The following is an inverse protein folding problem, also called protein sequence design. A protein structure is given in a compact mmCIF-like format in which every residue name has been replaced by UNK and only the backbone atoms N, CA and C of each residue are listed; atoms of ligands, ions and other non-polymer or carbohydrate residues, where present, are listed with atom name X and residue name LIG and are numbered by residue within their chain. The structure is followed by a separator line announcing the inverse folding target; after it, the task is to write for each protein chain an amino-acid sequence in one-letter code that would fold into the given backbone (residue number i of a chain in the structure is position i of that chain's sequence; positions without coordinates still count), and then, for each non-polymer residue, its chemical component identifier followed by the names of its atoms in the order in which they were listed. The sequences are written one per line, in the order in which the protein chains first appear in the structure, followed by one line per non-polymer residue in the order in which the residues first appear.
data_IF_539057303206
#
_entry.id   IF_539057303206
#
_cell.length_a   1.000
_cell.length_b   1.000
_cell.length_c   1.000
_cell.angle_alpha   90.00
_cell.angle_beta   90.00
_cell.angle_gamma   90.00
#
_symmetry.space_group_name_H-M   'P 1'
#
loop_
_entity.id
_entity.type
_entity.pdbx_description
1 polymer ?
#
# COMPACT_ATOMS: atom_id res chain seq x y z
N UNK A 1 -22.97 -6.88 -7.60
CA UNK A 1 -22.28 -7.45 -7.86
C UNK A 1 -21.08 -7.09 -6.89
N UNK A 2 -20.88 -8.16 -5.92
CA UNK A 2 -19.59 -7.30 -4.55
C UNK A 2 -18.37 -6.87 -5.14
N UNK A 3 -17.61 -6.12 -4.97
CA UNK A 3 -16.61 -5.52 -5.24
C UNK A 3 -15.70 -6.27 -3.84
N UNK A 4 -14.26 -6.07 -4.54
CA UNK A 4 -12.89 -7.00 -3.73
C UNK A 4 -12.30 -5.65 -3.01
N UNK A 5 -12.05 -5.62 -1.72
CA UNK A 5 -11.99 -4.96 -0.61
C UNK A 5 -9.79 -5.18 -1.12
N UNK A 6 -9.09 -4.48 -1.40
CA UNK A 6 -7.58 -4.57 -1.39
C UNK A 6 -6.58 -3.65 -0.57
N UNK A 7 -6.09 -3.65 0.58
CA UNK A 7 -5.06 -2.98 1.42
C UNK A 7 -4.20 -3.82 0.96
N UNK A 8 -3.24 -2.86 0.04
CA UNK A 8 -1.49 -3.18 0.29
C UNK A 8 -0.76 -2.39 1.50
N UNK A 9 -0.32 -3.24 2.83
CA UNK A 9 0.82 -2.67 3.73
C UNK A 9 2.02 -2.58 3.04
N UNK A 10 2.89 -1.73 3.09
CA UNK A 10 4.11 -1.57 2.84
C UNK A 10 4.92 -1.05 3.96
N UNK A 11 5.84 -2.36 4.34
CA UNK A 11 7.00 -2.25 5.13
C UNK A 11 8.13 -1.33 5.40
N UNK A 12 8.25 -0.65 3.80
CA UNK A 12 8.96 0.43 3.90
C UNK A 12 9.55 1.47 4.58
N UNK A 13 11.03 1.52 5.15
CA UNK A 13 11.19 2.78 6.23
C UNK A 13 11.33 3.86 5.72
N UNK A 14 12.20 3.56 4.43
CA UNK A 14 12.74 5.18 3.88
C UNK A 14 11.92 5.56 2.58
N UNK A 15 12.18 7.23 3.15
CA UNK A 15 11.81 7.44 2.07
C UNK A 15 12.55 8.58 0.96
N UNK A 16 12.49 8.11 -0.56
CA UNK A 16 11.72 7.22 -1.00
C UNK A 16 11.85 6.03 -0.64
N UNK A 17 11.30 4.73 -0.81
CA UNK A 17 10.62 3.77 -0.59
C UNK A 17 10.18 2.64 -1.93
N UNK A 18 11.30 1.65 -1.96
CA UNK A 18 11.19 1.08 -3.30
C UNK A 18 10.15 -0.18 -3.24
N UNK A 19 9.79 -0.90 -1.78
CA UNK A 19 9.01 -1.43 -1.69
C UNK A 19 7.32 -1.22 -1.80
N UNK A 20 7.44 -0.13 -1.17
CA UNK A 20 6.19 1.11 -1.76
C UNK A 20 5.65 1.26 -2.53
N UNK A 21 6.49 1.79 -3.50
CA UNK A 21 6.48 1.67 -5.10
C UNK A 21 5.88 0.93 -5.70
N UNK A 22 6.91 -0.81 -5.29
CA UNK A 22 6.12 -2.12 -5.89
C UNK A 22 4.41 -2.27 -5.47
N UNK A 23 4.60 -1.89 -3.98
CA UNK A 23 3.24 -2.35 -3.35
C UNK A 23 2.06 -1.94 -3.98
N UNK A 24 2.27 -0.36 -4.42
CA UNK A 24 1.68 0.79 -4.92
C UNK A 24 1.23 0.07 -6.23
N UNK A 25 2.00 -0.27 -7.27
CA UNK A 25 1.79 -0.38 -8.42
C UNK A 25 1.03 -1.92 -8.49
N UNK A 26 1.43 -3.11 -7.67
CA UNK A 26 1.08 -3.79 -7.61
C UNK A 26 -0.79 -3.33 -7.17
N UNK A 27 -1.28 -3.26 -5.88
CA UNK A 27 -2.42 -2.73 -5.94
C UNK A 27 -2.76 -2.04 -6.97
N UNK A 28 -2.83 -1.23 -7.66
CA UNK A 28 -3.23 -0.39 -8.92
C UNK A 28 -3.41 -1.41 -10.11
N UNK A 29 -2.53 -2.51 -10.11
CA UNK A 29 -2.92 -3.31 -11.02
C UNK A 29 -3.80 -4.28 -11.20
N UNK A 30 -4.42 -4.19 -9.75
CA UNK A 30 -5.44 -5.54 -9.43
C UNK A 30 -6.75 -4.61 -9.49
N UNK A 31 -7.02 -3.42 -9.12
CA UNK A 31 -8.52 -2.16 -9.60
C UNK A 31 -8.36 -2.57 -11.11
N UNK A 32 -6.91 -2.50 -12.04
CA UNK A 32 -7.34 -2.59 -13.51
C UNK A 32 -7.59 -4.05 -14.24
N UNK A 33 -7.80 -5.10 -12.88
CA UNK A 33 -8.38 -6.35 -13.82
C UNK A 33 -9.30 -6.81 -12.83
N UNK A 34 -9.90 -6.37 -11.61
CA UNK A 34 -10.92 -6.95 -11.47
C UNK A 34 -11.69 -5.17 -10.34
N UNK A 35 -13.24 -5.62 -10.41
CA UNK A 35 -13.62 -4.21 -9.43
C UNK A 35 -13.79 -4.27 -8.11
N UNK A 36 -12.10 -3.53 -8.10
CA UNK A 36 -11.74 -3.33 -6.40
C UNK A 36 -11.60 -2.12 -5.99
N UNK A 37 -11.77 -2.18 -4.43
CA UNK A 37 -11.25 -1.00 -4.44
C UNK A 37 -10.11 -0.90 -3.26
N UNK A 38 -9.21 -0.33 -3.47
CA UNK A 38 -8.26 -0.06 -3.13
C UNK A 38 -7.35 0.76 -2.51
N UNK A 39 -6.45 1.01 -1.63
CA UNK A 39 -5.57 1.13 -0.57
C UNK A 39 -4.52 0.74 -0.31
N UNK A 40 -3.42 1.82 0.06
CA UNK A 40 -2.12 1.65 0.48
C UNK A 40 -1.78 2.05 1.51
N UNK A 41 -1.31 1.30 2.47
CA UNK A 41 -0.98 2.08 3.80
C UNK A 41 0.68 1.57 4.34
N UNK A 42 1.27 3.25 4.69
CA UNK A 42 2.89 2.20 5.21
C UNK A 42 3.18 2.81 6.28
N UNK A 43 4.08 1.37 6.92
CA UNK A 43 3.64 1.08 8.22
C UNK A 43 4.84 2.58 9.23
N UNK A 44 5.28 3.21 8.38
CA UNK A 44 5.70 4.53 9.02
C UNK A 44 4.34 5.74 8.98
N UNK A 45 3.32 5.21 8.31
CA UNK A 45 1.78 6.63 8.90
C UNK A 45 1.22 5.33 9.97
N UNK A 46 1.58 4.52 9.64
CA UNK A 46 0.52 3.76 10.69
C UNK A 46 1.44 3.87 12.15
N UNK A 47 2.60 3.73 11.89
CA UNK A 47 3.57 3.68 13.46
C UNK A 47 4.32 4.80 13.60
N UNK A 48 3.75 5.99 13.64
CA UNK A 48 5.32 7.72 13.43
C UNK A 48 6.20 7.43 14.15
N UNK A 49 6.18 7.09 15.43
CA UNK A 49 6.89 7.23 16.21
C UNK A 49 7.89 5.79 17.08
N UNK A 50 7.73 4.88 15.94
CA UNK A 50 8.68 3.54 15.78
C UNK A 50 9.61 3.96 14.89
N UNK A 51 10.00 4.88 14.21
CA UNK A 51 10.35 5.09 12.97
C UNK A 51 10.89 6.79 12.28
N UNK A 52 10.51 7.22 13.81
CA UNK A 52 11.05 9.14 13.37
C UNK A 52 12.67 9.28 13.93
N UNK A 53 13.55 8.49 13.00
CA UNK A 53 14.34 8.70 13.05
C UNK A 53 15.68 9.76 12.52
#
# INVERSE_FOLDING_TARGET
MARLSVLGISGGVSNPSRTTAVVNALVKAVALRVPADTGLIEITEAAPSLFAG
#
